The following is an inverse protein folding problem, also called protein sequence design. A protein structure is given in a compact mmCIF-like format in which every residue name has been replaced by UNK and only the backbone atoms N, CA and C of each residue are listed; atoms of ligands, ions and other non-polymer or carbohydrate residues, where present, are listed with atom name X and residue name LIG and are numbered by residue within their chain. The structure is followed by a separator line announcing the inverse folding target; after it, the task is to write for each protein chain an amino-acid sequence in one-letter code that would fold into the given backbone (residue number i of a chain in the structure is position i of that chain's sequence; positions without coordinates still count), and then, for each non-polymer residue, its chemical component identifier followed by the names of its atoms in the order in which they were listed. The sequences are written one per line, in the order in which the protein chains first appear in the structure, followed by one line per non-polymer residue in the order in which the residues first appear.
data_IF_519539552328
#
_entry.id   IF_519539552328
#
_cell.length_a   1.000
_cell.length_b   1.000
_cell.length_c   1.000
_cell.angle_alpha   90.00
_cell.angle_beta   90.00
_cell.angle_gamma   90.00
#
_symmetry.space_group_name_H-M   'P 1'
#
loop_
_entity.id
_entity.type
_entity.pdbx_description
1 polymer ?
#
# COMPACT_ATOMS: atom_id res chain seq x y z
N UNK A 1 13.15 12.67 9.47
CA UNK A 1 12.98 12.46 8.52
C UNK A 1 11.83 12.33 8.18
N UNK A 2 10.98 11.89 6.49
CA UNK A 2 9.79 11.87 6.32
C UNK A 2 9.56 10.57 5.70
N UNK A 3 8.68 9.87 6.50
CA UNK A 3 8.29 8.44 6.55
C UNK A 3 7.32 8.51 5.43
N UNK A 4 7.55 7.99 3.70
CA UNK A 4 6.18 7.80 3.10
C UNK A 4 5.62 6.18 3.61
N UNK A 5 4.42 6.18 3.31
CA UNK A 5 3.76 4.58 2.53
C UNK A 5 3.14 4.42 1.97
N UNK A 6 3.97 3.67 0.71
CA UNK A 6 3.42 3.46 -0.51
C UNK A 6 2.38 2.24 -0.39
N UNK A 7 1.38 2.70 -1.22
CA UNK A 7 0.20 0.88 -0.75
C UNK A 7 -0.46 1.35 -2.34
N UNK A 8 -1.14 0.06 -2.36
CA UNK A 8 -1.72 -0.36 -3.90
C UNK A 8 -2.40 -1.56 -3.79
N UNK A 9 -3.29 -2.26 -4.64
CA UNK A 9 -3.69 -3.06 -4.95
C UNK A 9 -3.18 -4.02 -5.69
N UNK A 10 -3.45 -5.42 -5.88
CA UNK A 10 -2.75 -6.13 -6.70
C UNK A 10 -3.64 -5.28 -8.46
N UNK A 11 -2.12 -5.21 -9.11
CA UNK A 11 -1.95 -4.94 -10.04
C UNK A 11 -2.59 -3.44 -10.80
N UNK A 12 -2.36 -2.70 -9.03
CA UNK A 12 -2.65 -1.36 -9.52
C UNK A 12 -1.38 -0.58 -10.00
N UNK A 13 -0.40 -1.25 -10.14
CA UNK A 13 1.03 -0.53 -10.72
C UNK A 13 2.04 0.03 -9.88
N UNK A 14 1.64 -0.56 -8.29
CA UNK A 14 2.48 0.39 -7.19
C UNK A 14 4.13 -0.27 -7.14
N UNK A 15 4.18 -1.52 -8.58
CA UNK A 15 5.85 -1.91 -8.50
C UNK A 15 6.38 -0.84 -9.16
N UNK A 16 5.47 -0.40 -10.53
CA UNK A 16 6.06 0.50 -11.13
C UNK A 16 6.41 2.21 -10.86
N UNK A 17 5.85 2.09 -9.51
CA UNK A 17 5.87 3.83 -8.81
C UNK A 17 7.37 3.30 -8.04
N UNK A 18 7.14 2.15 -7.59
CA UNK A 18 8.50 1.90 -6.49
C UNK A 18 9.92 1.49 -7.03
N UNK A 19 9.29 1.27 -8.26
CA UNK A 19 10.98 1.27 -9.42
C UNK A 19 11.24 2.73 -9.78
N UNK A 20 10.08 3.51 -9.87
CA UNK A 20 10.43 5.34 -10.41
C UNK A 20 10.96 5.71 -9.03
N UNK A 21 10.86 5.44 -8.26
CA UNK A 21 10.96 6.33 -6.39
C UNK A 21 12.97 5.78 -6.69
N UNK A 22 12.71 4.60 -6.82
CA UNK A 22 14.10 3.89 -6.20
C UNK A 22 15.24 4.29 -7.94
N UNK A 23 14.82 3.80 -8.72
CA UNK A 23 16.12 3.50 -9.72
C UNK A 23 15.93 5.47 -10.44
N UNK A 24 15.24 6.25 -10.64
CA UNK A 24 14.79 7.68 -11.16
C UNK A 24 15.31 8.46 -10.09
N UNK A 25 14.59 8.21 -8.93
CA UNK A 25 15.03 9.16 -7.98
C UNK A 25 15.61 9.10 -6.95
N UNK A 26 16.20 8.13 -7.14
CA UNK A 26 17.28 7.29 -5.85
C UNK A 26 16.86 7.67 -4.53
N UNK A 27 15.76 7.59 -4.28
CA UNK A 27 14.68 7.42 -3.05
C UNK A 27 15.22 6.19 -2.05
N UNK A 28 15.48 5.79 -0.93
CA UNK A 28 15.61 4.75 -0.51
C UNK A 28 14.08 4.40 -0.06
N UNK A 29 14.12 2.94 -0.53
CA UNK A 29 13.14 2.07 -0.23
C UNK A 29 12.89 0.77 0.29
N UNK A 30 11.76 1.01 1.24
CA UNK A 30 11.89 -0.38 2.71
C UNK A 30 10.35 -1.03 2.16
N UNK A 31 10.97 -2.29 1.05
CA UNK A 31 10.35 -3.17 0.32
C UNK A 31 9.67 -3.90 1.45
N UNK A 32 8.61 -4.14 2.44
CA UNK A 32 8.21 -4.84 3.16
C UNK A 32 7.92 -6.51 3.15
N UNK A 33 7.63 -6.76 1.87
CA UNK A 33 7.97 -8.09 1.31
C UNK A 33 8.75 -9.01 1.14
N UNK A 34 9.93 -8.19 0.87
CA UNK A 34 11.69 -8.13 0.67
C UNK A 34 11.86 -9.13 2.52
N UNK A 35 11.22 -7.75 3.20
CA UNK A 35 11.30 -7.84 4.15
C UNK A 35 11.39 -8.98 5.14
N UNK A 36 9.78 -9.25 5.15
CA UNK A 36 8.88 -10.43 5.72
C UNK A 36 9.50 -11.78 5.56
N UNK A 37 10.45 -11.52 4.24
CA UNK A 37 11.34 -12.90 3.62
C UNK A 37 12.71 -12.77 4.53
N UNK A 38 12.94 -11.77 4.45
CA UNK A 38 14.58 -11.76 5.32
C UNK A 38 14.48 -12.08 6.33
N UNK A 39 13.41 -11.43 7.24
CA UNK A 39 13.47 -11.47 8.79
C UNK A 39 13.27 -12.84 9.32
N UNK A 40 12.96 -14.12 8.54
CA UNK A 40 12.91 -15.40 8.30
C UNK A 40 14.06 -16.40 8.02
N UNK A 41 14.81 -15.61 7.66
CA UNK A 41 15.93 -16.63 7.03
C UNK A 41 16.42 -17.30 7.87
N UNK A 42 18.03 -18.00 7.33
CA UNK A 42 18.81 -19.30 8.37
C UNK A 42 19.19 -18.08 9.43
N UNK A 43 19.74 -18.72 10.74
CA UNK A 43 20.16 -17.64 11.45
C UNK A 43 19.73 -16.88 12.08
N UNK A 44 18.42 -16.59 11.73
CA UNK A 44 17.41 -15.22 12.33
C UNK A 44 16.80 -15.53 13.65
N UNK A 45 17.10 -14.48 14.36
CA UNK A 45 16.00 -14.90 15.70
C UNK A 45 14.40 -14.93 15.54
N UNK A 46 13.85 -14.18 14.50
CA UNK A 46 12.53 -15.14 14.21
C UNK A 46 12.36 -16.39 13.78
N UNK A 47 13.44 -16.97 12.92
CA UNK A 47 13.17 -18.40 12.57
C UNK A 47 13.68 -19.34 13.87
N UNK A 48 14.43 -19.17 14.84
CA UNK A 48 15.03 -19.46 15.88
C UNK A 48 13.40 -19.68 16.69
N UNK A 49 12.59 -18.53 16.64
CA UNK A 49 11.36 -18.54 17.18
C UNK A 49 10.11 -19.07 17.18
N UNK A 50 10.38 -19.26 15.69
CA UNK A 50 9.37 -20.36 15.32
C UNK A 50 9.35 -21.72 15.47
N UNK A 51 10.64 -22.08 14.93
CA UNK A 51 11.09 -23.31 15.20
C UNK A 51 10.82 -24.02 16.64
N UNK A 52 11.15 -23.21 17.73
CA UNK A 52 11.10 -23.13 18.88
C UNK A 52 9.92 -23.70 19.65
N UNK A 53 8.57 -22.82 18.32
CA UNK A 53 7.14 -23.03 18.56
C UNK A 53 6.50 -24.33 17.35
N UNK A 54 7.22 -24.60 16.49
CA UNK A 54 6.47 -24.91 15.64
C UNK A 54 7.43 -26.29 15.00
N UNK A 55 8.61 -26.54 16.20
CA UNK A 55 8.98 -27.84 15.84
C UNK A 55 10.42 -27.43 14.70
N UNK A 56 11.22 -29.00 14.09
CA UNK A 56 11.86 -28.86 12.74
C UNK A 56 11.43 -28.86 11.76
N UNK A 57 10.50 -29.47 11.80
CA UNK A 57 9.34 -29.84 10.64
C UNK A 57 9.49 -29.02 9.56
N UNK A 58 8.98 -28.06 10.19
CA UNK A 58 9.00 -26.56 9.24
C UNK A 58 10.03 -26.18 8.52
N UNK A 59 11.39 -27.08 8.63
CA UNK A 59 12.81 -26.52 8.06
C UNK A 59 13.03 -27.31 6.86
N UNK A 60 13.39 -26.85 6.16
CA UNK A 60 14.12 -27.44 5.15
C UNK A 60 15.52 -28.40 5.41
N UNK A 61 16.39 -29.31 4.55
CA UNK A 61 17.63 -29.48 5.02
C UNK A 61 18.98 -28.77 5.15
N UNK A 62 18.32 -27.94 4.36
CA UNK A 62 19.59 -26.51 4.32
C UNK A 62 19.17 -25.47 5.21
N UNK A 63 18.36 -25.48 6.04
CA UNK A 63 17.72 -24.89 7.28
C UNK A 63 17.07 -24.07 7.27
N UNK A 64 16.59 -23.45 5.82
CA UNK A 64 15.20 -22.64 5.56
C UNK A 64 14.07 -22.73 5.94
N UNK A 65 13.01 -21.98 5.60
CA UNK A 65 11.92 -22.20 6.21
C UNK A 65 11.08 -23.15 5.04
N UNK A 66 10.78 -24.15 5.46
CA UNK A 66 9.64 -24.57 4.41
C UNK A 66 8.22 -24.42 4.64
N UNK A 67 8.06 -23.31 4.01
CA UNK A 67 6.51 -22.48 3.94
C UNK A 67 5.53 -23.33 3.36
N UNK A 68 5.42 -23.72 2.72
CA UNK A 68 4.05 -25.15 2.33
C UNK A 68 3.87 -25.87 3.64
N UNK A 69 4.85 -26.36 3.90
CA UNK A 69 4.58 -27.40 5.23
C UNK A 69 4.15 -26.54 6.56
N UNK A 70 4.55 -25.43 6.75
CA UNK A 70 4.20 -24.10 7.96
C UNK A 70 3.06 -23.40 7.37
N UNK A 71 2.73 -23.19 6.14
CA UNK A 71 1.39 -22.73 5.54
C UNK A 71 0.24 -23.90 6.14
N UNK A 72 0.53 -24.92 5.97
CA UNK A 72 -1.01 -26.07 6.22
C UNK A 72 -1.24 -26.40 7.34
N UNK A 73 0.24 -25.72 8.83
CA UNK A 73 -0.29 -25.93 10.04
C UNK A 73 -0.94 -24.65 10.19
N UNK A 74 -1.10 -23.38 9.81
CA UNK A 74 -1.39 -22.65 10.07
C UNK A 74 -2.67 -21.91 9.52
N UNK A 75 -2.63 -22.63 8.40
CA UNK A 75 -3.87 -22.50 7.60
C UNK A 75 -5.14 -23.14 8.35
N UNK A 76 -5.01 -24.65 9.07
CA UNK A 76 -5.91 -24.83 9.92
C UNK A 76 -6.16 -24.81 11.22
N UNK A 77 -4.95 -23.99 11.48
CA UNK A 77 -5.68 -23.08 12.96
C UNK A 77 -5.23 -22.18 13.06
N UNK A 78 -6.41 -21.47 13.66
CA UNK A 78 -6.21 -20.07 13.82
C UNK A 78 -5.43 -19.55 14.70
N UNK A 79 -5.62 -20.79 15.61
CA UNK A 79 -4.31 -20.04 16.95
C UNK A 79 -2.52 -19.91 16.93
N UNK A 80 -2.79 -21.01 15.97
CA UNK A 80 -1.03 -21.26 15.35
C UNK A 80 -0.97 -19.63 14.57
N UNK A 81 -2.13 -19.40 13.54
CA UNK A 81 -2.18 -18.46 12.73
C UNK A 81 -1.52 -17.09 13.77
N UNK A 82 -2.17 -17.12 14.38
CA UNK A 82 -2.07 -15.65 15.96
C UNK A 82 -0.30 -15.40 16.13
N UNK A 83 -0.26 -16.95 16.72
CA UNK A 83 1.23 -17.24 17.09
C UNK A 83 2.23 -16.70 15.81
N UNK A 84 2.01 -17.46 15.03
CA UNK A 84 2.98 -17.01 13.31
C UNK A 84 3.43 -15.08 13.42
N UNK A 85 1.49 -14.89 13.25
CA UNK A 85 1.56 -13.63 13.11
C UNK A 85 2.45 -13.11 14.00
N UNK A 86 1.89 -12.92 15.30
CA UNK A 86 2.67 -11.87 16.46
C UNK A 86 4.04 -12.35 16.22
N UNK A 87 4.84 -13.33 16.48
CA UNK A 87 6.55 -13.26 15.96
C UNK A 87 6.61 -12.70 15.05
N UNK A 88 6.61 -12.88 13.84
CA UNK A 88 6.36 -12.13 12.46
C UNK A 88 6.30 -11.19 12.51
N UNK A 89 5.38 -10.30 13.03
CA UNK A 89 5.15 -9.06 12.91
C UNK A 89 6.17 -7.86 14.05
N UNK A 90 6.70 -8.70 14.80
CA UNK A 90 7.33 -8.20 15.89
C UNK A 90 8.86 -7.66 15.09
N UNK A 91 9.44 -8.88 14.34
CA UNK A 91 10.65 -9.23 13.91
C UNK A 91 10.47 -8.13 12.69
N UNK A 92 9.54 -7.95 11.78
CA UNK A 92 9.45 -7.00 10.78
C UNK A 92 9.38 -5.73 11.36
N UNK A 93 8.82 -5.28 12.29
CA UNK A 93 8.87 -3.85 12.86
C UNK A 93 10.31 -3.73 13.50
N UNK A 94 10.75 -4.21 14.25
CA UNK A 94 11.99 -4.11 15.29
C UNK A 94 13.31 -3.96 13.68
N UNK A 95 13.11 -4.44 12.77
CA UNK A 95 13.25 -4.91 11.28
C UNK A 95 14.03 -3.62 10.53
N UNK A 96 12.51 -3.14 10.73
CA UNK A 96 12.01 -1.77 9.58
C UNK A 96 12.68 -0.57 10.39
N UNK A 97 12.48 -0.47 11.86
CA UNK A 97 12.43 0.47 12.96
C UNK A 97 14.10 0.72 12.32
N UNK A 98 15.01 -0.44 12.49
CA UNK A 98 16.25 -0.56 12.36
C UNK A 98 16.71 0.21 10.94
N UNK A 99 16.36 -0.81 9.88
CA UNK A 99 17.10 -0.19 8.67
C UNK A 99 16.39 1.75 8.74
N UNK A 100 15.03 2.35 8.96
CA UNK A 100 14.96 3.70 8.95
C UNK A 100 15.99 3.93 10.30
N UNK A 101 16.48 3.74 10.94
CA UNK A 101 17.79 4.25 11.66
C UNK A 101 18.63 4.80 10.84
N UNK A 102 19.35 3.43 10.19
CA UNK A 102 20.60 3.94 9.48
C UNK A 102 20.50 4.75 8.32
N UNK A 103 19.38 4.56 8.13
CA UNK A 103 19.22 5.62 6.75
C UNK A 103 19.20 6.85 7.32
N UNK A 104 18.37 7.23 8.10
CA UNK A 104 18.41 8.51 9.24
C UNK A 104 19.53 8.92 9.77
N UNK A 105 20.48 8.05 10.12
CA UNK A 105 22.55 8.29 10.56
C UNK A 105 22.72 8.53 8.98
N UNK A 106 22.82 8.08 8.00
CA UNK A 106 23.26 8.38 6.38
C UNK A 106 22.46 9.72 5.91
N UNK A 107 22.27 10.40 6.80
CA UNK A 107 21.38 11.38 6.47
C UNK A 107 19.95 11.79 5.47
N UNK A 108 19.00 10.52 5.08
CA UNK A 108 18.37 10.08 4.75
C UNK A 108 16.90 11.38 4.90
N UNK A 109 16.80 12.40 3.91
CA UNK A 109 15.86 13.07 4.35
C UNK A 109 14.83 12.09 4.16
N UNK A 110 14.08 11.32 3.06
CA UNK A 110 12.67 11.01 2.47
C UNK A 110 12.97 9.24 2.57
N UNK A 111 12.10 8.24 3.07
CA UNK A 111 12.11 6.97 2.83
C UNK A 111 11.18 6.18 2.82
N UNK A 112 10.56 5.71 1.83
CA UNK A 112 9.67 5.12 1.13
C UNK A 112 9.17 3.83 1.89
N UNK A 113 8.62 3.26 2.39
CA UNK A 113 7.88 2.06 3.19
C UNK A 113 6.96 1.44 1.92
N UNK A 114 6.87 0.43 1.77
CA UNK A 114 6.16 0.00 0.01
C UNK A 114 5.64 -1.50 0.99
N UNK A 115 4.60 -1.03 1.21
CA UNK A 115 3.47 -2.28 1.30
C UNK A 115 2.25 -2.75 1.21
N UNK A 116 1.76 -3.72 0.14
CA UNK A 116 0.54 -3.59 -0.58
C UNK A 116 -0.48 -3.80 0.47
N UNK A 117 -0.34 -4.37 1.84
CA UNK A 117 -0.89 -4.65 3.24
C UNK A 117 -0.79 -3.40 4.10
N UNK A 118 -0.54 -2.07 3.39
CA UNK A 118 -0.27 -0.98 4.42
C UNK A 118 -0.99 -0.69 5.38
N UNK A 119 -2.81 -0.45 4.64
CA UNK A 119 -3.78 -0.17 5.54
C UNK A 119 -4.05 -1.19 6.69
N UNK A 120 -4.05 -2.35 5.84
CA UNK A 120 -4.75 -3.47 6.83
C UNK A 120 -3.78 -4.02 7.79
N UNK A 121 -2.68 -3.90 7.43
CA UNK A 121 -1.39 -3.94 8.70
C UNK A 121 -1.70 -2.85 10.23
N UNK A 122 -2.01 -1.64 9.49
CA UNK A 122 -2.01 -0.74 10.84
C UNK A 122 -0.77 0.08 10.76
N UNK A 123 -0.20 0.24 8.96
CA UNK A 123 1.10 0.50 9.54
C UNK A 123 0.84 2.21 8.69
N UNK A 124 0.00 2.55 8.15
CA UNK A 124 -0.16 3.60 7.79
C UNK A 124 -0.40 4.78 9.26
N UNK A 125 -0.24 4.34 10.36
CA UNK A 125 -0.06 4.94 11.29
C UNK A 125 1.39 5.80 11.73
N UNK A 126 2.43 4.89 11.23
CA UNK A 126 4.19 5.07 11.24
C UNK A 126 4.47 5.73 10.39
N UNK A 127 3.37 6.40 9.47
CA UNK A 127 3.68 6.96 7.91
C UNK A 127 3.32 8.60 8.40
N UNK A 128 4.42 9.43 7.96
CA UNK A 128 4.02 10.41 7.76
C UNK A 128 2.99 11.11 6.89
N UNK A 129 3.47 10.78 5.52
CA UNK A 129 2.51 10.63 4.18
C UNK A 129 2.44 9.08 3.88
N UNK A 130 0.78 8.83 3.28
CA UNK A 130 0.34 7.46 2.28
C UNK A 130 0.16 7.91 0.97
N UNK A 131 0.82 7.17 0.11
CA UNK A 131 0.82 7.32 -1.26
C UNK A 131 0.03 5.84 -1.54
N UNK A 132 -1.80 6.39 -1.98
CA UNK A 132 -2.27 5.23 -2.90
C UNK A 132 -1.90 5.10 -4.09
N UNK A 133 -1.15 4.18 -5.20
CA UNK A 133 -1.91 3.68 -6.75
C UNK A 133 -3.12 2.99 -6.35
N UNK A 134 -3.50 4.27 -7.29
CA UNK A 134 -5.12 3.75 -7.56
C UNK A 134 -5.50 3.40 -9.35
N UNK A 135 -6.13 2.45 -9.49
CA UNK A 135 -6.71 1.82 -10.55
C UNK A 135 -8.51 1.42 -10.53
N UNK A 136 -9.36 1.87 -11.26
CA UNK A 136 -10.28 0.87 -11.45
C UNK A 136 -9.87 -0.33 -11.08
N UNK A 137 -11.11 -1.18 -10.62
CA UNK A 137 -11.28 -2.90 -10.53
C UNK A 137 -11.25 -3.79 -11.91
N UNK A 138 -11.72 -2.93 -12.82
CA UNK A 138 -11.78 -3.33 -14.34
C UNK A 138 -10.15 -3.58 -14.62
N UNK A 139 -9.89 -2.02 -14.70
CA UNK A 139 -8.44 -2.58 -15.06
C UNK A 139 -7.56 -3.42 -14.41
N UNK A 140 -7.69 -3.54 -12.67
CA UNK A 140 -7.00 -4.36 -12.28
C UNK A 140 -7.00 -6.20 -12.53
N UNK A 141 -8.33 -6.53 -13.05
CA UNK A 141 -8.67 -7.24 -13.52
C UNK A 141 -7.91 -7.95 -14.78
N UNK A 142 -8.06 -7.04 -15.67
CA UNK A 142 -7.41 -6.58 -17.05
C UNK A 142 -6.25 -6.97 -17.18
N UNK A 143 -5.52 -6.03 -15.96
CA UNK A 143 -4.14 -6.65 -16.11
C UNK A 143 -3.38 -7.62 -15.45
N UNK A 144 -4.41 -8.02 -14.26
CA UNK A 144 -4.06 -9.49 -13.80
C UNK A 144 -3.97 -10.66 -14.60
N UNK A 145 -5.17 -10.94 -15.40
CA UNK A 145 -5.17 -11.69 -16.42
C UNK A 145 -4.47 -11.80 -17.74
N UNK A 146 -4.05 -9.99 -18.15
CA UNK A 146 -3.09 -10.49 -19.23
C UNK A 146 -2.08 -10.73 -18.65
N UNK A 147 -1.72 -10.30 -17.65
CA UNK A 147 0.05 -10.82 -16.94
C UNK A 147 -0.02 -12.30 -16.63
N UNK A 148 -1.05 -12.66 -15.86
CA UNK A 148 -1.20 -14.26 -15.49
C UNK A 148 -1.64 -15.36 -16.23
N UNK A 149 -2.20 -14.63 -17.45
CA UNK A 149 -2.86 -16.06 -18.44
C UNK A 149 -1.81 -17.25 -18.87
N UNK A 150 -0.45 -16.28 -19.02
CA UNK A 150 0.78 -17.79 -19.38
C UNK A 150 0.41 -18.54 -17.80
N UNK A 151 0.45 -18.37 -16.68
CA UNK A 151 0.29 -19.24 -15.76
C UNK A 151 -0.72 -20.03 -15.10
N UNK A 152 -2.01 -19.78 -16.51
CA UNK A 152 -3.41 -20.71 -16.28
C UNK A 152 -4.17 -19.79 -15.25
N UNK A 153 -4.20 -18.64 -14.91
CA UNK A 153 -5.03 -18.11 -14.36
C UNK A 153 -6.57 -17.61 -14.65
N UNK A 154 -7.50 -18.34 -14.17
CA UNK A 154 -8.61 -17.84 -14.53
C UNK A 154 -9.18 -16.35 -14.09
N UNK A 155 -10.40 -15.92 -14.64
CA UNK A 155 -10.82 -14.94 -14.39
C UNK A 155 -11.29 -14.99 -13.12
N UNK A 156 -11.67 -16.13 -12.91
CA UNK A 156 -13.13 -15.78 -11.42
C UNK A 156 -11.77 -16.30 -10.08
N UNK A 157 -10.41 -16.98 -10.77
CA UNK A 157 -9.38 -16.91 -9.59
C UNK A 157 -9.09 -15.53 -9.28
N UNK A 158 -8.50 -14.50 -10.74
CA UNK A 158 -8.30 -13.51 -10.22
C UNK A 158 -9.22 -12.59 -9.63
N UNK A 159 -10.62 -12.83 -9.86
CA UNK A 159 -11.59 -12.03 -9.12
C UNK A 159 -11.47 -12.69 -7.91
N UNK A 160 -11.42 -13.71 -7.24
CA UNK A 160 -11.18 -14.59 -6.03
C UNK A 160 -9.96 -13.50 -5.31
N UNK A 161 -9.16 -13.36 -6.07
CA UNK A 161 -7.54 -12.78 -5.26
C UNK A 161 -7.93 -11.28 -5.16
N UNK A 162 -8.74 -10.40 -6.31
CA UNK A 162 -9.06 -9.18 -5.88
C UNK A 162 -9.96 -8.87 -4.32
N UNK A 163 -11.05 -9.56 -4.26
CA UNK A 163 -11.91 -9.71 -3.60
C UNK A 163 -11.56 -9.93 -1.73
N UNK A 164 -9.70 -11.15 -1.69
CA UNK A 164 -9.14 -11.42 -0.70
C UNK A 164 -8.78 -10.28 -0.25
N UNK A 165 -8.50 -9.31 -1.01
CA UNK A 165 -7.98 -7.65 -0.20
C UNK A 165 -8.44 -6.87 -0.15
N UNK A 166 -8.77 -5.56 1.02
CA UNK A 166 -9.30 -4.39 0.89
C UNK A 166 -9.76 -3.70 -0.29
N UNK A 167 -11.02 -3.37 -0.52
CA UNK A 167 -11.67 -2.61 -2.04
C UNK A 167 -10.52 -1.68 -2.05
N UNK A 168 -10.16 -1.46 -3.52
CA UNK A 168 -8.53 -0.10 -3.26
C UNK A 168 -9.75 0.98 -3.32
N UNK A 169 -10.63 1.69 -3.08
CA UNK A 169 -11.68 2.85 -2.90
C UNK A 169 -11.74 2.51 -1.44
N UNK A 170 -11.12 1.50 -0.58
CA UNK A 170 -11.70 1.70 0.68
C UNK A 170 -10.10 1.95 1.37
N UNK A 171 -9.23 2.64 -0.07
CA UNK A 171 -8.16 2.85 0.64
C UNK A 171 -7.61 4.07 0.44
N UNK A 172 -8.52 4.88 -0.35
CA UNK A 172 -8.44 6.10 -0.42
C UNK A 172 -8.64 7.00 0.42
N UNK A 173 -9.38 6.98 1.77
CA UNK A 173 -9.55 7.26 2.79
C UNK A 173 -8.45 7.92 3.87
N UNK A 174 -7.24 6.79 3.92
CA UNK A 174 -6.12 7.00 3.85
C UNK A 174 -5.35 7.60 3.62
N UNK A 175 -5.45 7.95 1.93
CA UNK A 175 -4.20 8.57 1.51
C UNK A 175 -4.46 9.80 1.93
N UNK A 176 -3.15 10.24 1.66
CA UNK A 176 -2.89 11.86 1.76
C UNK A 176 -2.47 12.02 -0.11
N UNK A 177 -1.90 11.57 -0.82
CA UNK A 177 -1.57 11.27 -2.28
C UNK A 177 -2.25 9.97 -3.12
N UNK A 178 -3.10 10.78 -3.89
CA UNK A 178 -3.44 9.50 -5.06
C UNK A 178 -2.41 9.73 -5.99
N UNK A 179 -1.84 8.62 -6.45
CA UNK A 179 -1.60 8.29 -7.93
C UNK A 179 -2.50 7.61 -8.77
N UNK A 180 -3.07 8.23 -9.91
CA UNK A 180 -4.33 7.59 -10.46
C UNK A 180 -3.73 6.88 -11.64
N UNK A 181 -3.37 5.80 -11.91
CA UNK A 181 -3.11 4.55 -12.59
C UNK A 181 -3.97 4.43 -13.64
N UNK A 182 -5.21 4.92 -13.79
CA UNK A 182 -6.10 4.39 -14.64
C UNK A 182 -6.01 4.52 -16.26
N UNK A 183 -6.59 3.51 -16.85
CA UNK A 183 -6.33 3.19 -18.09
C UNK A 183 -7.39 5.10 -18.94
N UNK A 184 -8.33 5.60 -18.25
CA UNK A 184 -8.63 6.91 -18.64
C UNK A 184 -7.80 7.78 -18.67
N UNK A 185 -7.32 8.11 -17.84
CA UNK A 185 -5.75 9.21 -17.81
C UNK A 185 -4.79 9.08 -19.03
N UNK A 186 -4.79 7.93 -19.37
CA UNK A 186 -4.21 7.45 -20.69
C UNK A 186 -4.89 8.48 -22.44
N UNK A 187 -6.03 7.86 -21.90
CA UNK A 187 -7.00 8.46 -22.84
C UNK A 187 -7.05 10.07 -22.91
N UNK A 188 -6.56 11.23 -21.90
CA UNK A 188 -7.26 12.14 -21.53
C UNK A 188 -5.81 12.99 -22.31
N UNK A 189 -4.86 12.57 -22.95
CA UNK A 189 -3.53 13.37 -22.99
C UNK A 189 -4.01 14.07 -24.18
N UNK A 190 -3.07 15.38 -24.52
CA UNK A 190 -3.71 15.95 -25.59
C UNK A 190 -2.87 15.19 -27.07
N UNK A 191 -3.46 14.47 -27.90
CA UNK A 191 -2.52 14.26 -29.05
C UNK A 191 -3.48 13.02 -29.69
N UNK A 192 -4.54 12.90 -29.40
CA UNK A 192 -5.82 11.64 -29.72
C UNK A 192 -6.19 11.26 -31.40
N UNK A 193 -5.01 10.52 -32.24
CA UNK A 193 -5.18 9.75 -33.12
C UNK A 193 -5.29 7.88 -33.02
N UNK A 194 -5.91 7.44 -32.95
CA UNK A 194 -6.07 5.84 -32.57
C UNK A 194 -4.88 5.30 -33.07
N UNK A 195 -4.23 4.56 -32.06
CA UNK A 195 -3.72 3.51 -32.02
C UNK A 195 -3.48 2.20 -31.12
N UNK A 196 -3.80 1.30 -31.32
CA UNK A 196 -4.24 0.63 -29.74
C UNK A 196 -3.16 -0.21 -29.07
N UNK A 197 -1.59 0.03 -30.14
CA UNK A 197 -0.88 -0.04 -29.28
C UNK A 197 0.32 0.44 -28.35
N UNK A 198 -0.43 1.45 -27.53
CA UNK A 198 0.32 2.24 -26.86
C UNK A 198 -0.43 2.75 -26.12
N UNK A 199 -1.61 2.32 -25.59
CA UNK A 199 -2.12 2.88 -24.10
C UNK A 199 -1.30 2.22 -22.99
N UNK A 200 -0.59 1.52 -23.08
CA UNK A 200 0.33 0.83 -21.75
C UNK A 200 1.66 2.44 -21.37
N UNK A 201 1.94 2.58 -22.98
CA UNK A 201 2.78 3.49 -22.34
C UNK A 201 2.17 4.68 -22.14
N UNK A 202 1.56 5.18 -22.36
CA UNK A 202 0.75 6.64 -22.04
C UNK A 202 0.16 6.38 -20.39
N UNK A 203 -0.47 5.53 -20.04
CA UNK A 203 -0.66 5.79 -18.62
C UNK A 203 0.91 5.36 -17.95
N UNK A 204 1.83 4.86 -18.12
CA UNK A 204 3.27 4.88 -17.58
C UNK A 204 3.42 6.50 -17.36
N UNK A 205 3.70 6.77 -18.73
CA UNK A 205 3.85 8.64 -18.92
C UNK A 205 3.09 9.68 -18.18
N UNK A 206 1.59 9.49 -17.91
CA UNK A 206 1.32 10.36 -16.75
C UNK A 206 1.60 10.03 -15.34
N UNK A 207 1.15 8.75 -14.95
CA UNK A 207 1.85 8.00 -13.90
C UNK A 207 3.27 8.96 -13.33
N UNK A 208 4.54 8.72 -14.32
CA UNK A 208 5.50 9.11 -14.50
C UNK A 208 5.58 10.89 -13.84
N UNK A 209 4.77 11.76 -14.24
CA UNK A 209 4.82 12.47 -14.51
C UNK A 209 4.01 13.23 -12.66
N UNK A 210 2.94 12.39 -12.58
CA UNK A 210 2.59 12.76 -10.71
C UNK A 210 3.74 12.17 -9.89
N UNK A 211 4.47 10.48 -10.38
CA UNK A 211 5.43 10.87 -9.55
C UNK A 211 6.68 11.84 -9.18
N UNK A 212 7.52 12.33 -10.31
CA UNK A 212 7.99 13.94 -10.25
C UNK A 212 7.23 14.83 -9.76
N UNK A 213 6.28 15.19 -9.94
CA UNK A 213 5.64 16.07 -9.50
C UNK A 213 5.52 15.97 -7.48
N UNK A 214 5.43 14.31 -7.25
CA UNK A 214 5.29 14.21 -5.69
C UNK A 214 6.82 14.26 -5.23
N UNK A 215 7.62 13.81 -5.95
CA UNK A 215 9.32 13.83 -5.45
C UNK A 215 9.63 15.45 -5.16
N UNK A 216 9.37 16.07 -6.31
CA UNK A 216 9.48 17.04 -6.13
C UNK A 216 8.93 17.88 -4.69
N UNK A 217 7.37 18.10 -4.96
CA UNK A 217 7.17 18.45 -3.79
C UNK A 217 7.78 18.05 -2.10
N UNK A 218 8.51 16.86 -2.20
CA UNK A 218 8.89 16.57 -0.99
C UNK A 218 10.40 16.66 -0.90
N UNK A 219 11.11 17.18 -1.64
CA UNK A 219 12.53 17.81 -1.79
C UNK A 219 12.46 19.38 -1.61
N UNK A 220 10.98 20.01 -2.18
CA UNK A 220 10.96 21.47 -1.85
C UNK A 220 10.52 21.70 -0.08
N UNK A 221 9.80 20.72 0.53
CA UNK A 221 9.69 20.28 1.85
C UNK A 221 11.07 20.14 2.41
N UNK A 222 11.71 19.31 2.27
CA UNK A 222 12.95 18.92 3.52
C UNK A 222 14.11 19.75 3.19
N UNK A 223 14.12 21.01 1.91
CA UNK A 223 14.98 22.07 1.77
C UNK A 223 15.01 22.77 2.37
N UNK A 224 13.80 23.54 2.70
CA UNK A 224 13.42 24.65 3.14
C UNK A 224 14.35 25.22 4.90
N UNK A 225 14.85 26.16 4.69
CA UNK A 225 15.57 26.74 5.93
C UNK A 225 14.62 25.61 7.39
N UNK A 226 13.52 25.76 7.30
CA UNK A 226 12.05 25.28 8.94
C UNK A 226 12.68 24.02 9.21
N UNK A 227 12.74 23.04 7.99
CA UNK A 227 12.96 21.75 8.20
C UNK A 227 14.19 21.34 8.10
N UNK A 228 15.67 21.94 8.04
CA UNK A 228 16.56 21.65 8.23
C UNK A 228 16.58 21.76 9.91
N UNK A 229 16.13 23.26 10.13
CA UNK A 229 16.24 23.71 12.25
C UNK A 229 15.44 22.34 12.25
N UNK A 230 13.95 22.45 12.05
CA UNK A 230 13.39 21.24 12.85
C UNK A 230 14.39 19.78 12.99
N UNK A 231 15.11 19.77 12.01
CA UNK A 231 15.89 18.23 11.96
C UNK A 231 16.44 18.16 12.68
N UNK A 232 17.33 19.95 12.82
CA UNK A 232 18.72 19.54 13.90
C UNK A 232 18.02 19.41 15.62
N UNK A 233 16.68 20.31 15.71
CA UNK A 233 16.10 20.41 16.56
C UNK A 233 15.27 18.88 17.12
N UNK A 234 15.27 18.00 16.68
CA UNK A 234 15.13 16.73 16.58
C UNK A 234 16.28 15.86 17.29
N UNK A 235 17.30 16.68 16.80
CA UNK A 235 18.91 15.70 17.03
C UNK A 235 19.05 16.16 18.59
N UNK A 236 19.08 17.50 18.98
CA UNK A 236 19.14 18.07 20.16
C UNK A 236 18.44 18.21 21.20
N UNK A 237 16.93 17.50 20.93
CA UNK A 237 15.78 17.50 22.12
C UNK A 237 14.99 16.13 21.66
N UNK A 238 15.45 14.94 21.84
CA UNK A 238 14.64 13.77 21.70
C UNK A 238 13.13 13.89 22.36
N UNK A 239 12.91 14.32 23.62
CA UNK A 239 11.51 14.25 24.25
C UNK A 239 10.48 14.82 23.43
N UNK A 240 10.82 15.93 22.71
CA UNK A 240 10.41 16.86 21.40
C UNK A 240 9.61 16.28 20.41
N UNK A 241 11.39 15.53 19.81
CA UNK A 241 10.79 14.53 18.38
C UNK A 241 9.77 13.69 18.68
N UNK A 242 9.69 13.05 20.22
CA UNK A 242 8.84 12.10 20.18
C UNK A 242 7.05 12.38 20.74
N UNK A 243 7.02 13.72 21.76
CA UNK A 243 5.77 14.25 21.95
C UNK A 243 5.35 15.12 20.60
N UNK A 244 5.76 15.14 19.49
CA UNK A 244 5.72 15.70 18.12
C UNK A 244 4.93 14.29 17.14
N UNK A 245 5.67 13.33 17.52
CA UNK A 245 5.81 11.81 16.71
C UNK A 245 4.06 11.60 17.42
N UNK A 246 4.10 11.48 18.27
CA UNK A 246 3.12 11.29 19.16
C UNK A 246 1.55 11.90 18.50
N UNK A 247 1.67 13.43 18.46
CA UNK A 247 1.07 14.40 18.09
C UNK A 247 0.47 14.21 16.93
N UNK A 248 1.26 13.91 16.13
CA UNK A 248 1.13 13.16 14.92
C UNK A 248 -0.26 12.09 14.21
N UNK A 249 0.29 11.10 15.55
CA UNK A 249 0.10 9.94 15.05
C UNK A 249 -1.59 9.98 15.74
N UNK A 250 -1.69 10.77 16.60
CA UNK A 250 -3.61 11.17 17.24
C UNK A 250 -4.13 12.06 16.30
N UNK A 251 -3.46 12.75 15.98
CA UNK A 251 -3.97 13.91 15.01
C UNK A 251 -4.73 13.31 13.32
N UNK A 252 -3.69 12.22 13.04
CA UNK A 252 -3.88 11.23 11.82
C UNK A 252 -5.08 10.65 11.80
N UNK A 253 -4.69 9.69 13.19
CA UNK A 253 -6.06 8.86 13.59
C UNK A 253 -7.82 9.21 13.47
N UNK A 254 -7.45 11.14 14.13
CA UNK A 254 -8.63 11.92 14.18
C UNK A 254 -9.09 12.27 12.30
N UNK A 255 -8.39 12.60 12.09
CA UNK A 255 -8.61 12.90 10.27
C UNK A 255 -8.89 12.10 9.44
N UNK A 256 -8.09 10.52 9.74
CA UNK A 256 -8.50 9.08 9.27
C UNK A 256 -10.53 9.05 9.42
N UNK A 257 -10.52 9.31 10.64
CA UNK A 257 -11.48 8.53 11.26
C UNK A 257 -12.87 9.59 10.45
N UNK A 258 -12.82 10.91 10.35
CA UNK A 258 -13.68 11.44 9.83
C UNK A 258 -13.62 11.23 8.14
N UNK A 259 -12.70 11.01 7.58
CA UNK A 259 -12.60 10.95 6.12
C UNK A 259 -13.33 9.18 5.92
N UNK A 260 -13.17 8.56 6.95
CA UNK A 260 -13.99 7.24 6.99
C UNK A 260 -15.56 7.40 6.60
N UNK A 261 -15.67 8.30 7.77
CA UNK A 261 -17.45 8.44 7.73
C UNK A 261 -17.68 9.38 6.50
N UNK A 262 -17.38 10.14 6.09
CA UNK A 262 -17.54 10.80 5.05
C UNK A 262 -17.70 9.73 4.04
N UNK A 263 -16.46 9.00 3.94
CA UNK A 263 -16.70 8.01 2.31
C UNK A 263 -17.62 7.42 2.56
N UNK A 264 -17.96 6.53 3.90
CA UNK A 264 -19.23 5.88 4.28
C UNK A 264 -20.78 6.54 4.13
N UNK A 265 -20.76 7.35 4.30
CA UNK A 265 -21.88 8.89 3.67
C UNK A 265 -21.83 8.63 2.48
N UNK A 266 -21.07 9.26 1.61
CA UNK A 266 -21.52 8.85 0.45
C UNK A 266 -21.54 7.59 -0.21
N UNK A 267 -21.03 6.26 -0.14
CA UNK A 267 -21.51 5.36 -0.23
C UNK A 267 -22.60 5.33 0.22
N UNK A 268 -23.34 5.45 0.77
CA UNK A 268 -24.81 4.89 1.32
C UNK A 268 -26.03 5.92 0.58
N UNK A 269 -25.18 7.24 0.14
CA UNK A 269 -26.00 8.09 -0.69
C UNK A 269 -25.77 7.44 -2.08
N UNK A 270 -25.06 6.83 -2.40
CA UNK A 270 -24.94 6.30 -3.75
C UNK A 270 -25.59 5.37 -4.17
N UNK A 271 -25.77 4.23 -2.76
CA UNK A 271 -26.74 3.34 -2.90
C UNK A 271 -27.91 3.59 -2.57
N UNK A 272 -28.45 4.36 -2.02
CA UNK A 272 -29.81 4.56 -1.86
C UNK A 272 -30.20 5.48 -3.37
N UNK A 273 -29.31 6.60 -3.74
CA UNK A 273 -30.01 6.58 -5.36
C UNK A 273 -29.86 5.44 -6.76
N UNK A 274 -29.06 4.34 -5.96
CA UNK A 274 -29.57 3.36 -7.15
C UNK A 274 -30.37 2.19 -6.97
N UNK A 275 -30.97 2.87 -5.25
CA UNK A 275 -32.29 1.49 -5.39
C UNK A 275 -33.76 2.34 -5.44
N UNK A 276 -33.57 3.35 -5.70
CA UNK A 276 -34.70 4.24 -6.39
C UNK A 276 -35.25 3.38 -7.52
N UNK A 277 -35.75 2.63 -7.35
CA UNK A 277 -36.26 2.22 -9.35
C UNK A 277 -37.36 3.51 -10.01
N UNK A 278 -36.76 3.93 -11.32
CA UNK A 278 -37.93 4.79 -11.80
C UNK A 278 -39.51 4.70 -11.93
N UNK A 279 -40.07 5.43 -10.43
CA UNK A 279 -41.57 4.95 -10.72
C UNK A 279 -42.19 6.32 -11.81
N UNK A 280 -42.21 6.02 -12.87
CA UNK A 280 -42.96 6.40 -13.69
C UNK A 280 -44.29 6.40 -13.27
N UNK A 281 -45.13 7.53 -12.70
CA UNK A 281 -46.13 7.60 -12.44
C UNK A 281 -47.05 6.81 -13.93
N UNK A 282 -47.88 5.72 -13.44
CA UNK A 282 -48.31 5.44 -14.61
C UNK A 282 -49.76 6.23 -14.55
N UNK A 283 -49.84 7.22 -15.69
CA UNK A 283 -51.07 7.89 -15.98
C UNK A 283 -52.05 6.61 -15.94
N UNK A 284 -53.20 7.30 -15.22
CA UNK A 284 -54.28 6.15 -15.31
C UNK A 284 -55.27 6.71 -16.59
N UNK A 285 -55.66 6.17 -17.45
CA UNK A 285 -56.48 6.04 -18.33
C UNK A 285 -57.95 6.29 -17.37
N UNK A 286 -58.58 7.43 -17.78
CA UNK A 286 -59.70 8.09 -17.20
C UNK A 286 -60.98 8.13 -18.37
N UNK A 287 -61.64 7.23 -18.77
CA UNK A 287 -62.95 6.89 -19.95
C UNK A 287 -63.56 8.54 -19.51
N UNK A 288 -63.34 9.28 -20.87
CA UNK A 288 -64.54 10.02 -21.80
C UNK A 288 -64.72 9.81 -23.42
#
# INVERSE_FOLDING_TARGET
MLVVGLTGGIASGKSTVSHLLSETHKIPLIDLDILARAVVEPGTPALKAIVKHFGKEILKPDGSLDRPTLGRIVFNDPAQRKVLNRITHSAVRKRMAWLMFLLWIKGSKIVVVDAPLLVEAGLWTFCGEIVVVWCPPSDQLSRMVSRDAANGLTEEDARSRLNSQLPLDDKLPYADVILDNSSALADSAPGSTQVSAGKSSRSSEALRAQVAELVQRWKSRTSTFGGAALWLLEWFLPPFGLAYGLWTIVRRKEMISHKRLNAEAAKRSKQRQSAEPNSIPAETKKDA
#
